data_IF_693326045485
#
_entry.id   IF_693326045485
#
_cell.length_a   1.000
_cell.length_b   1.000
_cell.length_c   1.000
_cell.angle_alpha   90.00
_cell.angle_beta   90.00
_cell.angle_gamma   90.00
#
_symmetry.space_group_name_H-M   'P 1'
#
loop_
_entity.id
_entity.type
_entity.pdbx_description
1 polymer ?
#
# COMPACT_ATOMS: atom_id res chain seq x y z
N UNK A 1 10.44 1.77 15.03
CA UNK A 1 10.02 1.12 16.53
C UNK A 1 9.52 -0.57 16.69
N UNK A 2 9.09 -1.04 15.88
CA UNK A 2 8.68 -2.18 15.93
C UNK A 2 10.22 -3.08 15.52
N UNK A 3 10.46 -2.90 14.32
CA UNK A 3 11.43 -3.58 13.71
C UNK A 3 13.15 -2.89 14.87
N UNK A 4 13.03 -2.30 15.50
CA UNK A 4 13.99 -2.21 16.92
C UNK A 4 14.46 -3.07 17.52
N UNK A 5 12.94 -3.21 18.21
CA UNK A 5 12.50 -4.27 19.33
C UNK A 5 12.86 -5.17 18.89
N UNK A 6 12.39 -5.88 17.26
CA UNK A 6 12.31 -7.45 16.85
C UNK A 6 14.35 -7.63 16.62
N UNK A 7 14.88 -6.95 15.91
CA UNK A 7 16.50 -6.85 15.58
C UNK A 7 17.12 -6.94 16.93
N UNK A 8 16.67 -5.84 17.57
CA UNK A 8 17.82 -5.65 18.88
C UNK A 8 18.02 -6.06 20.45
N UNK A 9 16.23 -5.89 20.39
CA UNK A 9 16.01 -6.15 22.34
C UNK A 9 15.87 -7.49 22.10
N UNK A 10 15.05 -8.41 21.10
CA UNK A 10 14.92 -9.59 21.12
C UNK A 10 15.90 -10.80 20.59
N UNK A 11 16.70 -9.98 19.93
CA UNK A 11 18.30 -10.55 19.42
C UNK A 11 19.11 -10.29 20.54
N UNK A 12 19.19 -9.49 21.37
CA UNK A 12 20.32 -9.82 23.00
C UNK A 12 19.71 -10.54 24.11
N UNK A 13 18.58 -10.50 23.69
CA UNK A 13 17.83 -11.37 25.11
C UNK A 13 17.25 -12.81 24.90
N UNK A 14 16.99 -12.98 23.46
CA UNK A 14 16.53 -14.84 23.83
C UNK A 14 16.82 -14.64 21.72
N UNK A 15 18.55 -14.54 21.92
CA UNK A 15 19.10 -15.40 20.64
C UNK A 15 18.56 -16.34 19.87
N UNK A 16 18.54 -17.59 20.62
CA UNK A 16 17.94 -18.88 20.02
C UNK A 16 16.44 -19.07 19.87
N UNK A 17 15.87 -18.30 20.14
CA UNK A 17 14.47 -18.31 19.70
C UNK A 17 14.43 -17.42 18.93
N UNK A 18 14.70 -15.95 18.51
CA UNK A 18 14.78 -15.18 17.58
C UNK A 18 15.45 -15.96 15.66
N UNK A 19 16.89 -16.65 15.78
CA UNK A 19 16.88 -17.51 14.88
C UNK A 19 16.19 -18.12 14.52
N UNK A 20 15.28 -18.87 15.18
CA UNK A 20 14.26 -19.88 14.66
C UNK A 20 12.76 -19.11 14.17
N UNK A 21 12.26 -18.09 15.08
CA UNK A 21 11.05 -17.28 14.05
C UNK A 21 11.23 -16.00 13.45
N UNK A 22 12.59 -15.98 13.23
CA UNK A 22 12.67 -14.25 12.67
C UNK A 22 11.89 -14.33 10.97
N UNK A 23 12.19 -15.92 10.25
CA UNK A 23 11.77 -15.76 9.10
C UNK A 23 10.21 -15.70 9.20
N UNK A 24 9.34 -16.06 9.83
CA UNK A 24 8.39 -16.48 10.30
C UNK A 24 7.71 -14.72 10.22
N UNK A 25 8.57 -13.81 11.15
CA UNK A 25 8.26 -12.76 11.76
C UNK A 25 8.36 -11.55 10.49
N UNK A 26 9.46 -11.97 9.51
CA UNK A 26 9.59 -11.55 8.43
C UNK A 26 8.34 -11.38 7.33
N UNK A 27 8.19 -12.75 7.01
CA UNK A 27 6.61 -12.89 6.19
C UNK A 27 5.12 -12.86 6.89
N UNK A 28 5.15 -12.78 8.22
CA UNK A 28 3.97 -12.30 8.72
C UNK A 28 3.96 -10.64 8.72
N UNK A 29 5.14 -9.81 8.89
CA UNK A 29 4.92 -8.30 8.22
C UNK A 29 4.80 -8.05 6.93
N UNK A 30 5.23 -8.51 6.08
CA UNK A 30 4.96 -8.61 4.72
C UNK A 30 2.87 -9.01 4.71
N UNK A 31 2.49 -9.96 4.85
CA UNK A 31 1.39 -10.13 5.02
C UNK A 31 0.25 -9.17 5.85
N UNK A 32 0.49 -8.76 6.95
CA UNK A 32 -0.26 -7.79 8.07
C UNK A 32 0.11 -6.07 7.20
N UNK A 33 0.96 -5.58 6.40
CA UNK A 33 0.94 -4.66 5.93
C UNK A 33 -0.18 -4.74 4.49
N UNK A 34 -0.47 -5.89 3.80
CA UNK A 34 -1.49 -6.17 2.88
C UNK A 34 -2.60 -6.34 3.25
N UNK A 35 -2.94 -6.85 4.34
CA UNK A 35 -4.13 -7.10 5.26
C UNK A 35 -4.52 -5.13 5.68
N UNK A 36 -3.69 -4.46 5.76
CA UNK A 36 -3.70 -3.42 6.71
C UNK A 36 -4.80 -2.48 5.47
N UNK A 37 -3.65 -2.59 4.20
CA UNK A 37 -4.23 -2.02 3.07
C UNK A 37 -5.62 -2.82 2.66
N UNK A 38 -5.93 -3.72 2.74
CA UNK A 38 -7.07 -4.69 2.57
C UNK A 38 -8.32 -3.89 3.12
N UNK A 39 -8.01 -3.57 4.60
CA UNK A 39 -8.94 -3.01 5.40
C UNK A 39 -9.22 -1.51 5.26
N UNK A 40 -7.98 -1.31 5.11
CA UNK A 40 -8.02 0.67 4.67
C UNK A 40 -8.56 1.01 3.27
N UNK A 41 -9.24 0.03 2.11
CA UNK A 41 -9.45 0.18 0.96
C UNK A 41 -10.98 -0.16 1.18
N UNK A 42 -11.43 -1.04 1.77
CA UNK A 42 -12.58 -1.38 1.90
C UNK A 42 -13.58 -0.18 3.20
N UNK A 43 -12.82 0.11 3.97
CA UNK A 43 -13.54 1.41 5.08
C UNK A 43 -13.71 2.24 4.28
N UNK A 44 -12.64 2.60 3.08
CA UNK A 44 -12.53 3.90 2.40
C UNK A 44 -13.73 4.05 1.25
N UNK A 45 -14.02 2.64 0.74
CA UNK A 45 -15.17 2.49 -0.62
C UNK A 45 -16.82 2.82 -0.03
N UNK A 46 -16.49 2.31 1.78
CA UNK A 46 -18.07 1.89 2.40
C UNK A 46 -18.20 3.56 2.57
N UNK A 47 -17.89 4.65 2.63
CA UNK A 47 -17.97 5.60 2.82
C UNK A 47 -17.96 7.01 1.94
N UNK A 48 -18.07 6.30 0.55
CA UNK A 48 -18.30 6.97 -0.69
C UNK A 48 -17.72 8.59 -1.08
N UNK A 49 -16.73 8.54 -0.56
CA UNK A 49 -15.55 9.18 -0.30
C UNK A 49 -14.91 9.67 -1.74
N UNK A 50 -14.67 10.49 -2.64
CA UNK A 50 -14.03 10.88 -3.76
C UNK A 50 -12.36 10.73 -2.79
N UNK A 51 -11.80 9.88 -3.68
CA UNK A 51 -10.46 9.97 -3.32
C UNK A 51 -9.75 11.20 -3.38
N UNK A 52 -8.76 11.87 -2.39
CA UNK A 52 -7.76 13.28 -2.72
C UNK A 52 -7.17 13.35 -3.82
N UNK A 53 -7.13 14.28 -4.38
CA UNK A 53 -6.43 15.08 -5.91
C UNK A 53 -4.44 14.86 -4.88
N UNK A 54 -4.06 13.66 -5.48
CA UNK A 54 -3.08 13.58 -5.08
C UNK A 54 -2.06 13.20 -6.68
N UNK A 55 -1.00 12.96 -6.62
CA UNK A 55 -0.15 12.25 -7.58
C UNK A 55 -0.79 11.86 -8.83
N UNK A 56 -1.20 10.44 -7.99
CA UNK A 56 -2.11 10.04 -9.33
C UNK A 56 -3.63 10.38 -9.71
N UNK A 57 -4.72 10.88 -9.07
CA UNK A 57 -5.95 11.30 -9.26
C UNK A 57 -6.28 12.84 -9.29
N UNK A 58 -4.70 13.59 -9.52
CA UNK A 58 -5.12 15.12 -9.50
C UNK A 58 -5.26 15.72 -10.89
N UNK A 59 -4.88 14.80 -11.98
CA UNK A 59 -5.12 15.55 -13.03
C UNK A 59 -6.59 15.54 -14.09
N UNK A 60 -6.56 16.35 -14.93
CA UNK A 60 -8.22 16.48 -15.69
C UNK A 60 -8.77 15.59 -15.77
N UNK A 61 -7.55 14.25 -16.48
CA UNK A 61 -7.82 12.94 -16.61
C UNK A 61 -7.34 12.12 -15.14
N UNK A 62 -8.24 11.25 -14.70
CA UNK A 62 -7.79 9.97 -13.67
C UNK A 62 -6.42 9.56 -14.03
N UNK A 63 -6.11 9.55 -15.37
CA UNK A 63 -5.01 8.42 -15.26
C UNK A 63 -3.94 9.33 -15.63
N UNK A 64 -3.94 10.41 -15.96
CA UNK A 64 -2.64 10.87 -16.06
C UNK A 64 -2.38 10.88 -17.11
N UNK A 65 -2.72 10.10 -18.12
CA UNK A 65 -2.54 9.72 -20.02
C UNK A 65 -3.39 10.54 -20.63
N UNK A 66 -3.04 11.14 -21.38
CA UNK A 66 -3.29 12.23 -22.56
C UNK A 66 -4.40 11.45 -23.18
N UNK A 67 -4.08 9.73 -23.35
CA UNK A 67 -4.29 9.01 -24.60
C UNK A 67 -5.65 8.37 -24.46
N UNK A 68 -5.51 8.00 -22.81
CA UNK A 68 -6.33 7.09 -22.33
C UNK A 68 -7.76 6.73 -22.83
N UNK A 69 -8.71 8.04 -23.11
CA UNK A 69 -10.31 8.32 -23.39
C UNK A 69 -10.49 8.17 -24.51
N UNK A 70 -9.01 8.09 -25.91
CA UNK A 70 -9.13 7.98 -27.30
C UNK A 70 -9.63 6.46 -27.69
N UNK A 71 -9.21 5.77 -26.62
CA UNK A 71 -10.04 4.10 -27.17
C UNK A 71 -11.22 3.95 -26.90
N UNK A 72 -11.84 4.37 -26.23
CA UNK A 72 -13.78 4.64 -25.60
C UNK A 72 -13.91 5.47 -26.59
N UNK A 73 -14.06 6.42 -26.90
CA UNK A 73 -14.41 8.07 -27.80
C UNK A 73 -14.21 8.52 -29.18
N UNK A 74 -12.98 8.10 -29.50
CA UNK A 74 -12.21 8.38 -30.69
C UNK A 74 -11.60 9.90 -30.48
N UNK A 75 -11.98 10.70 -29.33
CA UNK A 75 -11.56 12.14 -29.43
C UNK A 75 -10.07 12.27 -28.22
N UNK A 76 -9.01 12.83 -28.74
CA UNK A 76 -8.38 13.00 -27.67
C UNK A 76 -8.42 14.53 -27.06
N UNK A 77 -8.12 14.47 -25.92
CA UNK A 77 -8.18 15.79 -25.36
C UNK A 77 -7.05 16.47 -24.72
N UNK A 78 -6.75 17.25 -26.13
CA UNK A 78 -5.35 17.50 -26.39
C UNK A 78 -5.37 18.95 -26.03
N UNK A 79 -5.66 19.70 -24.42
CA UNK A 79 -4.90 21.21 -23.83
C UNK A 79 -5.08 21.05 -22.79
#
# INVERSE_FOLDING_TARGET
LVGFIFNFILYRYAHVWWEKYAYVFSAGMSCGVAICGFIIFIALQNHNIEFPQWWGTGGPMRDGCPLAIANYSGFVLTD
#
